data_IF_646335012017
#
_entry.id   IF_646335012017
#
_cell.length_a   1.000
_cell.length_b   1.000
_cell.length_c   1.000
_cell.angle_alpha   90.00
_cell.angle_beta   90.00
_cell.angle_gamma   90.00
#
_symmetry.space_group_name_H-M   'P 1'
#
loop_
_entity.id
_entity.type
_entity.pdbx_description
1 polymer ?
#
# COMPACT_ATOMS: atom_id res chain seq x y z
N UNK A 1 2.94 16.75 -32.58
CA UNK A 1 2.08 17.99 -31.27
C UNK A 1 3.68 17.42 -30.53
N UNK A 2 3.98 18.76 -30.03
CA UNK A 2 5.15 18.82 -29.20
C UNK A 2 4.85 18.08 -27.73
N UNK A 3 5.98 17.12 -27.88
CA UNK A 3 5.67 16.37 -26.57
C UNK A 3 6.17 17.43 -25.67
N UNK A 4 5.31 17.67 -23.89
CA UNK A 4 6.21 18.36 -23.53
C UNK A 4 6.94 17.79 -22.17
N UNK A 5 8.09 17.70 -21.87
CA UNK A 5 8.93 16.94 -21.26
C UNK A 5 8.12 17.13 -19.98
N UNK A 6 7.65 16.12 -19.13
CA UNK A 6 7.43 16.16 -17.41
C UNK A 6 8.54 16.62 -16.53
N UNK A 7 10.12 16.64 -16.98
CA UNK A 7 11.06 17.49 -16.40
C UNK A 7 10.88 19.02 -16.72
N UNK A 8 10.10 19.69 -17.55
CA UNK A 8 9.51 21.12 -17.55
C UNK A 8 8.60 21.75 -16.48
N UNK A 9 8.31 20.86 -16.15
CA UNK A 9 7.40 21.07 -15.16
C UNK A 9 7.53 21.69 -13.17
N UNK A 10 6.79 22.24 -12.90
CA UNK A 10 6.84 22.72 -11.24
C UNK A 10 7.41 21.55 -10.89
N UNK A 11 8.29 21.23 -9.72
CA UNK A 11 8.59 20.04 -8.93
C UNK A 11 7.75 19.48 -8.25
N UNK A 12 6.57 19.74 -7.69
CA UNK A 12 5.17 19.47 -7.15
C UNK A 12 4.76 19.42 -7.66
N UNK A 13 4.13 19.90 -9.27
CA UNK A 13 3.34 18.79 -10.35
C UNK A 13 4.18 17.43 -10.82
N UNK A 14 5.46 17.66 -10.85
CA UNK A 14 5.49 16.27 -11.39
C UNK A 14 5.93 15.05 -10.39
N UNK A 15 5.78 15.47 -8.73
CA UNK A 15 5.44 14.58 -7.84
C UNK A 15 4.41 14.08 -8.10
N UNK A 16 3.36 14.83 -8.04
CA UNK A 16 1.84 14.58 -8.20
C UNK A 16 1.75 13.60 -8.93
N UNK A 17 2.24 13.66 -10.45
CA UNK A 17 1.95 12.96 -11.11
C UNK A 17 2.39 11.51 -10.52
N UNK A 18 3.71 11.42 -10.39
CA UNK A 18 3.99 9.97 -9.84
C UNK A 18 3.87 9.63 -8.50
N UNK A 19 3.03 9.86 -8.06
CA UNK A 19 2.09 9.64 -6.72
C UNK A 19 1.37 8.94 -7.22
N UNK A 20 0.37 9.71 -8.19
CA UNK A 20 -1.02 9.23 -8.95
C UNK A 20 -0.52 7.85 -9.76
N UNK A 21 0.70 8.08 -10.69
CA UNK A 21 0.91 6.81 -11.02
C UNK A 21 1.37 5.53 -10.30
N UNK A 22 1.68 5.57 -9.21
CA UNK A 22 2.63 4.74 -8.03
C UNK A 22 0.78 4.29 -7.61
N UNK A 23 -0.44 5.29 -7.29
CA UNK A 23 -1.40 4.58 -7.04
C UNK A 23 -2.42 3.46 -7.54
N UNK A 24 -2.22 4.59 -8.96
CA UNK A 24 -2.96 3.22 -10.45
C UNK A 24 -2.50 2.04 -10.35
N UNK A 25 -0.78 2.16 -11.16
CA UNK A 25 0.17 1.19 -11.80
C UNK A 25 1.59 1.13 -11.35
N UNK A 26 1.67 -0.26 -10.46
CA UNK A 26 2.87 -0.70 -9.75
C UNK A 26 3.64 -0.63 -11.31
N UNK A 27 3.31 -1.34 -11.98
CA UNK A 27 4.43 -1.69 -13.72
C UNK A 27 5.21 -0.42 -14.23
N UNK A 28 4.13 0.53 -14.05
CA UNK A 28 4.25 1.68 -14.73
C UNK A 28 5.21 2.39 -13.72
N UNK A 29 4.99 2.35 -12.28
CA UNK A 29 6.02 3.11 -11.56
C UNK A 29 7.42 2.55 -11.67
N UNK A 30 7.59 1.48 -12.14
CA UNK A 30 8.81 0.74 -12.17
C UNK A 30 9.30 0.97 -13.03
N UNK A 31 8.62 1.11 -14.51
CA UNK A 31 9.10 1.59 -15.94
C UNK A 31 9.60 2.83 -15.25
N UNK A 32 8.80 3.98 -14.95
CA UNK A 32 8.99 5.35 -15.12
C UNK A 32 10.33 5.40 -14.09
N UNK A 33 10.76 4.67 -13.32
CA UNK A 33 11.85 4.70 -12.49
C UNK A 33 13.27 4.28 -13.28
N UNK A 34 12.59 3.48 -14.21
CA UNK A 34 14.15 3.12 -14.97
C UNK A 34 14.46 3.95 -16.28
N UNK A 35 13.43 4.57 -16.67
CA UNK A 35 13.58 5.75 -17.66
C UNK A 35 15.27 6.61 -17.39
N UNK A 36 14.92 7.18 -16.59
CA UNK A 36 16.32 8.08 -16.13
C UNK A 36 16.38 8.11 -14.66
N UNK A 37 17.53 9.25 -14.27
CA UNK A 37 18.27 9.73 -12.61
C UNK A 37 17.01 10.59 -11.97
N UNK A 38 16.61 11.05 -13.33
CA UNK A 38 15.76 12.59 -12.69
C UNK A 38 14.50 11.76 -12.28
N UNK A 39 13.46 11.27 -13.12
CA UNK A 39 12.73 10.07 -12.92
C UNK A 39 12.76 9.21 -11.73
N UNK A 40 13.94 8.15 -11.44
CA UNK A 40 14.21 7.59 -10.44
C UNK A 40 13.95 8.21 -9.26
N UNK A 41 14.36 9.74 -9.25
CA UNK A 41 14.70 10.88 -7.85
C UNK A 41 13.25 10.65 -7.58
N UNK A 42 12.43 11.10 -8.54
CA UNK A 42 11.37 11.43 -8.05
C UNK A 42 10.01 10.19 -7.97
N UNK A 43 10.28 8.93 -8.69
CA UNK A 43 9.66 7.57 -7.96
C UNK A 43 10.47 7.48 -6.50
N UNK A 44 11.14 8.12 -5.65
CA UNK A 44 11.83 7.66 -4.60
C UNK A 44 11.33 8.61 -3.28
N UNK A 45 10.72 9.50 -4.15
CA UNK A 45 10.08 10.54 -2.91
C UNK A 45 8.77 10.21 -1.76
N UNK A 46 9.24 10.62 -0.54
CA UNK A 46 8.15 9.99 0.07
C UNK A 46 7.13 9.88 0.19
N UNK A 47 6.22 10.83 -0.48
CA UNK A 47 5.46 11.14 -1.25
C UNK A 47 4.59 10.17 -2.11
N UNK A 48 5.45 9.37 -2.53
CA UNK A 48 5.18 7.86 -3.55
C UNK A 48 4.40 6.75 -2.71
N UNK A 49 5.63 6.65 -1.66
CA UNK A 49 5.47 5.50 -0.66
C UNK A 49 4.25 6.04 -0.07
N UNK A 50 3.89 6.94 0.47
CA UNK A 50 2.70 7.38 1.22
C UNK A 50 1.41 7.17 0.36
N UNK A 51 1.11 7.29 -0.99
CA UNK A 51 0.44 7.50 -1.55
C UNK A 51 0.19 5.99 -2.48
N UNK A 52 1.27 4.93 -2.00
CA UNK A 52 1.24 3.36 -3.13
C UNK A 52 0.05 2.93 -2.46
N UNK A 53 -0.60 2.03 -3.24
CA UNK A 53 -1.96 1.11 -3.01
C UNK A 53 -1.21 0.01 -2.84
N UNK A 54 -1.20 -0.35 -1.73
CA UNK A 54 -0.14 -2.30 -1.54
C UNK A 54 -1.45 -3.14 -2.31
N UNK A 55 -2.91 -3.17 -2.43
CA UNK A 55 -3.95 -3.78 -2.99
C UNK A 55 -3.55 -4.34 -4.38
N UNK A 56 -2.48 -3.74 -5.03
CA UNK A 56 -2.21 -3.79 -6.53
C UNK A 56 -0.34 -3.58 -6.38
N UNK A 57 -0.43 -4.26 -5.29
CA UNK A 57 0.80 -4.59 -5.27
C UNK A 57 0.91 -6.24 -5.74
N UNK A 58 1.73 -6.76 -6.44
CA UNK A 58 2.23 -8.00 -7.01
C UNK A 58 2.74 -8.62 -6.23
N UNK A 59 2.01 -9.29 -5.28
CA UNK A 59 2.43 -9.77 -4.13
C UNK A 59 3.51 -11.08 -3.86
N UNK A 60 3.70 -11.41 -5.10
CA UNK A 60 4.63 -12.84 -5.49
C UNK A 60 5.68 -12.51 -6.34
N UNK A 61 5.82 -11.29 -6.40
CA UNK A 61 7.59 -10.65 -6.48
C UNK A 61 8.06 -10.37 -4.87
N UNK A 62 8.99 -11.67 -4.74
CA UNK A 62 9.94 -11.62 -3.93
C UNK A 62 10.78 -10.03 -2.86
N UNK A 63 10.72 -9.30 -3.71
CA UNK A 63 11.01 -8.02 -3.39
C UNK A 63 10.39 -7.00 -2.21
N UNK A 64 9.96 -7.88 -1.39
CA UNK A 64 8.73 -7.17 -0.43
C UNK A 64 9.41 -6.29 1.10
N UNK A 65 10.33 -6.97 1.48
CA UNK A 65 10.19 -6.42 2.61
C UNK A 65 11.11 -4.49 2.86
N UNK A 66 11.80 -3.96 1.77
CA UNK A 66 12.59 -2.88 2.22
C UNK A 66 10.98 -1.76 2.12
N UNK A 67 10.19 -2.31 0.41
CA UNK A 67 9.78 -1.68 -0.25
C UNK A 67 8.44 -1.42 1.12
N UNK A 68 7.62 -2.64 1.14
CA UNK A 68 6.74 -2.61 2.90
C UNK A 68 7.47 -1.67 4.37
N UNK A 69 8.52 -1.94 4.45
CA UNK A 69 9.05 -0.99 5.72
C UNK A 69 9.09 0.26 5.32
N UNK A 70 9.60 0.75 3.96
CA UNK A 70 9.32 2.21 3.58
C UNK A 70 8.02 2.91 3.56
N UNK A 71 7.05 2.18 3.31
CA UNK A 71 5.82 2.48 3.00
C UNK A 71 5.04 2.48 4.72
N UNK A 72 5.43 1.92 5.44
CA UNK A 72 5.30 1.84 6.75
C UNK A 72 6.08 2.78 7.64
N UNK A 73 7.05 3.49 7.09
CA UNK A 73 8.09 4.60 7.41
C UNK A 73 7.26 5.83 7.46
N UNK A 74 7.08 6.03 6.10
CA UNK A 74 6.15 7.04 5.50
C UNK A 74 4.54 7.25 5.98
N UNK A 75 3.82 6.66 6.64
CA UNK A 75 2.58 6.03 7.20
C UNK A 75 1.74 6.03 6.22
N UNK A 76 1.66 4.64 4.96
CA UNK A 76 0.94 4.73 4.18
C UNK A 76 -0.18 3.82 4.75
N UNK A 77 -1.71 4.39 4.57
CA UNK A 77 -2.93 3.46 5.32
C UNK A 77 -2.57 2.40 5.11
N UNK A 78 -2.77 1.74 3.54
CA UNK A 78 -2.89 0.43 3.51
C UNK A 78 -1.80 -0.51 4.24
N UNK A 79 -0.46 -0.33 4.23
CA UNK A 79 0.54 -0.31 4.90
C UNK A 79 0.21 -0.56 6.14
N UNK A 80 -0.29 0.49 6.44
CA UNK A 80 -0.84 0.17 8.21
C UNK A 80 -1.65 -0.56 8.25
N UNK A 81 -3.08 -0.84 7.82
CA UNK A 81 -4.07 -1.83 7.55
C UNK A 81 -3.33 -3.36 7.61
N UNK A 82 -2.80 -3.75 6.44
CA UNK A 82 -1.68 -4.79 6.30
C UNK A 82 -1.10 -5.46 6.86
N UNK A 83 -0.60 -4.52 8.00
CA UNK A 83 0.84 -5.00 8.98
C UNK A 83 -0.44 -5.17 10.09
N UNK A 84 -1.38 -4.40 10.53
CA UNK A 84 -2.77 -4.50 11.53
C UNK A 84 -3.22 -6.10 11.56
N UNK A 85 -3.67 -6.47 10.21
CA UNK A 85 -4.28 -7.27 9.67
C UNK A 85 -2.74 -8.63 10.39
N UNK A 86 -2.15 -8.38 9.63
CA UNK A 86 -0.76 -9.50 10.31
C UNK A 86 -0.76 -9.96 11.88
N UNK A 87 -0.50 -8.32 12.47
CA UNK A 87 -0.42 -8.61 14.08
C UNK A 87 -1.65 -9.35 14.35
N UNK A 88 -3.05 -9.27 14.40
CA UNK A 88 -4.25 -9.76 14.78
C UNK A 88 -3.76 -10.52 13.85
N UNK A 89 -4.12 -11.60 12.64
CA UNK A 89 -4.61 -12.88 12.42
C UNK A 89 -2.95 -13.60 12.90
N UNK A 90 -1.55 -13.39 12.58
CA UNK A 90 -0.65 -14.42 12.58
C UNK A 90 0.33 -14.20 13.59
N UNK A 91 0.47 -13.28 14.31
CA UNK A 91 1.16 -12.89 15.61
C UNK A 91 0.11 -12.94 16.76
N UNK A 92 -1.07 -13.28 16.63
CA UNK A 92 -2.10 -13.02 17.60
C UNK A 92 -1.89 -11.74 18.84
N UNK A 93 -1.54 -10.69 18.32
CA UNK A 93 -1.13 -9.37 18.60
C UNK A 93 -2.17 -8.84 18.73
N UNK A 94 -3.66 -8.81 19.39
CA UNK A 94 -4.59 -8.92 19.05
C UNK A 94 -4.42 -7.00 18.87
N UNK A 95 -4.76 -6.74 20.67
CA UNK A 95 -4.27 -5.32 20.91
C UNK A 95 -3.51 -4.42 19.62
N UNK A 96 -2.60 -4.54 19.68
CA UNK A 96 -1.21 -3.95 18.51
C UNK A 96 -1.74 -3.88 17.21
N UNK A 97 -2.60 -5.33 16.36
CA UNK A 97 -3.22 -5.32 15.38
C UNK A 97 -4.45 -4.03 15.20
N UNK A 98 -5.28 -4.48 16.53
CA UNK A 98 -6.15 -3.45 16.25
C UNK A 98 -5.95 -1.96 16.46
N UNK A 99 -4.96 -1.59 17.08
CA UNK A 99 -4.26 0.11 17.29
C UNK A 99 -3.91 0.33 15.93
N UNK A 100 -3.33 -0.62 15.45
CA UNK A 100 -2.78 0.02 13.67
C UNK A 100 -4.12 -0.42 12.85
N UNK A 101 -4.93 -0.77 12.65
CA UNK A 101 -6.32 -1.10 11.98
C UNK A 101 -7.11 0.09 12.39
N UNK A 102 -7.80 0.20 13.63
CA UNK A 102 -7.96 1.94 13.79
C UNK A 102 -7.11 3.09 13.09
N UNK A 103 -5.49 3.06 13.38
CA UNK A 103 -5.01 4.32 12.93
C UNK A 103 -5.54 4.11 11.31
N UNK A 104 -5.21 3.22 10.49
CA UNK A 104 -5.26 3.02 9.32
C UNK A 104 -6.76 3.81 8.81
N UNK A 105 -7.95 3.53 9.95
CA UNK A 105 -9.15 4.22 9.38
C UNK A 105 -8.96 5.36 9.97
N UNK A 106 -8.83 6.13 10.64
CA UNK A 106 -8.58 7.44 11.15
C UNK A 106 -7.47 7.76 10.28
N UNK A 107 -7.03 7.62 8.97
CA UNK A 107 -6.10 8.10 7.89
C UNK A 107 -7.05 8.34 7.06
N UNK A 108 -8.24 7.59 7.00
CA UNK A 108 -9.62 8.06 5.77
C UNK A 108 -9.42 6.85 4.50
N UNK A 109 -8.55 5.80 5.20
CA UNK A 109 -8.81 4.10 4.69
C UNK A 109 -10.30 3.68 4.35
N UNK A 110 -11.34 3.90 3.75
CA UNK A 110 -12.44 3.79 3.93
C UNK A 110 -12.30 1.82 3.44
N UNK A 111 -11.63 1.74 2.84
CA UNK A 111 -11.53 0.05 2.37
C UNK A 111 -11.62 -0.57 4.16
N UNK A 112 -11.00 0.06 5.68
CA UNK A 112 -11.35 -0.05 6.68
C UNK A 112 -12.80 0.12 7.27
N UNK A 113 -13.68 0.88 6.91
CA UNK A 113 -14.76 1.44 7.51
C UNK A 113 -16.06 0.31 6.67
N UNK A 114 -15.50 -0.11 5.95
CA UNK A 114 -16.56 -1.37 5.25
C UNK A 114 -16.13 -2.41 5.69
N UNK A 115 -15.39 -2.81 6.41
CA UNK A 115 -14.33 -3.78 7.18
C UNK A 115 -14.73 -4.02 8.84
N UNK A 116 -14.69 -2.60 9.38
CA UNK A 116 -14.79 -2.53 10.74
C UNK A 116 -16.38 -2.79 10.65
N UNK A 117 -17.79 -1.80 9.90
CA UNK A 117 -18.81 -2.35 10.52
C UNK A 117 -19.37 -3.80 10.04
N UNK A 118 -18.72 -4.72 8.84
CA UNK A 118 -18.87 -6.08 9.06
C UNK A 118 -18.02 -6.77 9.45
N UNK A 119 -17.02 -6.55 10.69
CA UNK A 119 -16.91 -7.40 11.58
C UNK A 119 -17.10 -7.40 12.67
N UNK A 120 -18.75 -6.54 13.09
CA UNK A 120 -19.69 -6.63 13.94
C UNK A 120 -20.44 -7.16 14.22
N UNK A 121 -21.18 -7.35 12.68
CA UNK A 121 -22.62 -8.21 12.07
C UNK A 121 -22.51 -9.00 11.61
N UNK A 122 -21.84 -9.63 11.52
CA UNK A 122 -21.81 -11.28 10.70
C UNK A 122 -20.96 -12.38 10.66
N UNK A 123 -21.54 -13.40 12.07
CA UNK A 123 -21.16 -14.42 11.87
C UNK A 123 -20.50 -14.98 10.93
N UNK A 124 -18.84 -14.96 11.45
CA UNK A 124 -18.51 -16.41 10.69
C UNK A 124 -18.43 -16.76 9.48
N UNK A 125 -17.11 -17.47 8.38
CA UNK A 125 -17.30 -18.20 6.74
C UNK A 125 -17.29 -17.23 5.78
N UNK A 126 -17.62 -16.16 5.56
CA UNK A 126 -17.22 -15.28 4.20
C UNK A 126 -16.17 -14.92 4.39
N UNK A 127 -15.66 -14.07 5.59
CA UNK A 127 -14.54 -13.66 5.47
C UNK A 127 -12.82 -14.32 5.49
N UNK A 128 -13.57 -15.37 6.18
CA UNK A 128 -12.33 -16.48 6.13
C UNK A 128 -12.76 -17.13 4.89
N UNK A 129 -13.54 -17.50 4.16
CA UNK A 129 -13.55 -18.22 2.86
C UNK A 129 -12.85 -17.27 1.32
N UNK A 130 -13.32 -15.85 1.94
CA UNK A 130 -12.67 -15.11 0.23
C UNK A 130 -11.72 -13.78 0.76
N UNK A 131 -11.10 -13.60 2.18
CA UNK A 131 -9.95 -12.18 2.15
C UNK A 131 -9.18 -13.09 3.07
N UNK A 132 -9.60 -13.99 3.94
CA UNK A 132 -8.39 -15.00 4.94
C UNK A 132 -7.30 -15.10 3.95
N UNK A 133 -8.07 -15.52 2.90
CA UNK A 133 -7.12 -16.89 1.87
C UNK A 133 -6.23 -15.84 1.38
N UNK A 134 -6.65 -14.72 0.71
CA UNK A 134 -5.93 -13.08 0.09
C UNK A 134 -4.94 -13.35 0.98
N UNK A 135 -5.57 -12.85 2.58
CA UNK A 135 -4.37 -12.42 3.12
C UNK A 135 -3.43 -13.57 3.86
N UNK A 136 -4.15 -14.66 3.99
CA UNK A 136 -2.97 -15.88 3.98
C UNK A 136 -1.98 -16.46 3.28
N UNK A 137 -2.45 -16.09 1.76
CA UNK A 137 -1.65 -16.38 0.85
C UNK A 137 -0.50 -15.33 0.92
N UNK A 138 -0.88 -13.93 1.20
CA UNK A 138 -0.22 -12.36 1.14
C UNK A 138 1.30 -13.18 2.18
N UNK A 139 0.81 -13.58 3.32
CA UNK A 139 1.20 -13.46 4.69
C UNK A 139 2.21 -15.25 4.73
N UNK A 140 2.23 -15.99 4.35
CA UNK A 140 2.92 -17.36 4.77
C UNK A 140 3.87 -17.25 3.56
N UNK A 141 3.91 -16.25 2.40
CA UNK A 141 5.12 -16.36 1.58
C UNK A 141 5.94 -15.54 2.44
N UNK A 142 5.63 -14.30 3.54
CA UNK A 142 6.35 -13.60 3.73
C UNK A 142 7.55 -14.13 5.15
N UNK A 143 7.40 -15.18 5.39
CA UNK A 143 8.43 -15.48 6.23
C UNK A 143 9.60 -16.44 5.80
#
# INVERSE_FOLDING_TARGET
>A
MPEFPILSLPAEVQALVVQRVAHNSIADLYILRATSKSMRALANNGGVYAAFDLFKFPWYVGKRNLLLRRCFEEGNPSTVYVKGVEYFYRLDRHVEGLALIKRAADAGFDTCLDLQENTLLRSEWWFISTVVPLCIGIITICS
#
